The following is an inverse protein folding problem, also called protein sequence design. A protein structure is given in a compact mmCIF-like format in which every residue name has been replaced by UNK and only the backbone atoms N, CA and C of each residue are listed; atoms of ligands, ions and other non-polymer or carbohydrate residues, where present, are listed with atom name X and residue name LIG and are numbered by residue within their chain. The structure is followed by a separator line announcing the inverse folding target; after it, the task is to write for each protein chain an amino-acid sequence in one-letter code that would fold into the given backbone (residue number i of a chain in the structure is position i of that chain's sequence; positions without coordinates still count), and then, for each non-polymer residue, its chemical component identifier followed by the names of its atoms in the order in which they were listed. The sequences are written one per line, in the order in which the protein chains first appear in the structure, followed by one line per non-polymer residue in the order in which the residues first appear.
data_IF_734803008562
#
_entry.id   IF_734803008562
#
_cell.length_a   1.000
_cell.length_b   1.000
_cell.length_c   1.000
_cell.angle_alpha   90.00
_cell.angle_beta   90.00
_cell.angle_gamma   90.00
#
_symmetry.space_group_name_H-M   'P 1'
#
loop_
_entity.id
_entity.type
_entity.pdbx_description
1 polymer ?
#
# COMPACT_ATOMS: atom_id res chain seq x y z
N UNK A 1 -0.30 32.54 21.24
CA UNK A 1 0.04 32.29 19.99
C UNK A 1 0.08 30.53 20.06
N UNK A 2 -1.30 29.84 19.38
CA UNK A 2 -1.80 28.15 19.37
C UNK A 2 -0.80 28.23 18.21
N UNK A 3 0.56 27.66 17.77
CA UNK A 3 0.63 26.65 16.80
C UNK A 3 -0.23 25.80 17.02
N UNK A 4 -1.02 26.01 15.40
CA UNK A 4 -1.56 24.33 15.19
C UNK A 4 -0.70 23.79 14.48
N UNK A 5 0.26 22.63 15.37
CA UNK A 5 1.25 21.48 14.52
C UNK A 5 0.30 21.21 13.99
N UNK A 6 0.39 20.70 12.38
CA UNK A 6 -0.59 20.32 11.87
C UNK A 6 -0.65 18.78 12.13
N UNK A 7 -2.18 18.12 12.07
CA UNK A 7 -2.41 16.51 11.52
C UNK A 7 -1.46 15.76 11.53
N UNK A 8 -0.50 15.06 11.84
CA UNK A 8 0.15 14.18 10.88
C UNK A 8 -0.37 12.53 10.96
N UNK A 9 0.48 11.78 10.28
CA UNK A 9 0.38 10.30 10.08
C UNK A 9 0.45 9.64 11.25
N UNK A 10 1.26 10.23 12.38
CA UNK A 10 2.05 9.67 13.35
C UNK A 10 0.81 9.65 14.28
N UNK A 11 0.22 11.00 14.50
CA UNK A 11 -0.85 11.57 15.14
C UNK A 11 -2.21 10.37 14.87
N UNK A 12 -2.31 9.70 13.75
CA UNK A 12 -3.20 9.12 13.09
C UNK A 12 -3.05 7.20 13.60
N UNK A 13 -1.50 7.35 14.50
CA UNK A 13 -0.55 6.06 14.43
C UNK A 13 -0.37 4.88 13.45
N UNK A 14 -0.17 5.59 12.40
CA UNK A 14 0.01 5.06 10.87
C UNK A 14 2.01 4.90 11.12
N UNK A 15 2.00 3.78 10.65
CA UNK A 15 3.62 3.24 10.74
C UNK A 15 4.69 3.60 10.04
N UNK A 16 4.08 3.69 8.75
CA UNK A 16 4.72 4.05 7.22
C UNK A 16 3.88 4.88 6.17
N UNK A 17 4.65 5.03 5.16
CA UNK A 17 4.15 5.73 4.13
C UNK A 17 4.10 5.18 3.01
N UNK A 18 3.40 4.87 2.05
CA UNK A 18 3.90 4.39 0.74
C UNK A 18 4.14 5.60 -0.12
N UNK A 19 5.04 5.42 -1.51
CA UNK A 19 5.60 6.49 -2.44
C UNK A 19 5.44 6.10 -3.48
N UNK A 20 4.66 6.86 -4.40
CA UNK A 20 4.43 6.15 -6.30
C UNK A 20 5.43 7.21 -6.69
N UNK A 21 6.81 6.82 -7.22
CA UNK A 21 7.51 8.53 -7.58
C UNK A 21 6.95 8.36 -9.54
N UNK A 22 5.70 7.57 -9.91
CA UNK A 22 5.17 8.34 -10.88
C UNK A 22 4.18 9.99 -10.85
N UNK A 23 3.99 9.75 -9.13
CA UNK A 23 3.29 10.91 -8.57
C UNK A 23 3.86 11.75 -7.63
N UNK A 24 4.55 11.35 -7.22
CA UNK A 24 6.18 12.43 -5.75
C UNK A 24 7.21 12.15 -6.02
N UNK A 25 7.69 13.09 -5.78
CA UNK A 25 9.16 12.74 -5.81
C UNK A 25 9.79 12.26 -4.39
N UNK A 26 9.97 10.92 -4.73
CA UNK A 26 10.07 10.60 -3.25
C UNK A 26 11.12 11.00 -2.15
N UNK A 27 11.78 12.21 -2.25
CA UNK A 27 12.93 12.48 -1.42
C UNK A 27 12.08 13.56 -0.64
N UNK A 28 10.96 14.03 -0.69
CA UNK A 28 10.09 15.23 -0.16
C UNK A 28 9.66 13.83 1.16
N UNK A 29 10.16 13.34 1.32
CA UNK A 29 9.32 12.09 2.65
C UNK A 29 10.11 12.82 3.95
N UNK A 30 11.53 13.71 3.93
CA UNK A 30 12.32 13.75 5.04
C UNK A 30 11.38 14.68 6.10
N UNK A 31 10.39 15.60 5.20
CA UNK A 31 9.45 16.55 6.65
C UNK A 31 8.80 15.33 7.24
N UNK A 32 8.53 14.27 6.89
CA UNK A 32 7.64 13.08 7.49
C UNK A 32 7.72 12.58 8.81
N UNK A 33 7.31 12.93 9.66
CA UNK A 33 7.46 12.01 10.97
C UNK A 33 7.47 9.96 10.89
N UNK A 34 7.42 9.66 10.19
CA UNK A 34 7.04 8.07 10.03
C UNK A 34 8.31 7.55 10.09
N UNK A 35 8.34 6.47 10.31
CA UNK A 35 9.76 5.20 10.47
C UNK A 35 10.15 4.62 9.01
N UNK A 36 8.49 4.20 8.57
CA UNK A 36 8.75 3.36 6.88
C UNK A 36 8.24 3.89 5.96
N UNK A 37 8.80 3.78 4.89
CA UNK A 37 8.71 4.28 3.82
C UNK A 37 8.81 2.71 2.39
N UNK A 38 7.50 2.77 2.55
CA UNK A 38 7.54 1.88 1.24
C UNK A 38 7.51 2.64 0.01
N UNK A 39 8.57 2.40 -1.39
CA UNK A 39 8.95 2.98 -2.15
C UNK A 39 7.88 1.93 -3.22
N UNK A 40 6.80 2.38 -3.53
CA UNK A 40 5.93 1.48 -4.77
C UNK A 40 6.15 2.40 -5.89
N UNK A 41 6.69 1.42 -7.28
CA UNK A 41 7.20 2.06 -8.42
C UNK A 41 5.99 1.19 -9.37
N UNK A 42 5.19 1.83 -10.73
CA UNK A 42 4.31 1.17 -11.13
C UNK A 42 5.47 0.70 -12.91
N UNK A 43 5.88 -0.04 -12.44
CA UNK A 43 7.24 -0.59 -13.62
C UNK A 43 8.41 0.16 -13.91
N UNK A 44 9.46 -0.68 -14.63
CA UNK A 44 10.44 -0.25 -14.48
C UNK A 44 11.16 1.39 -14.91
N UNK A 45 10.24 1.97 -15.76
CA UNK A 45 10.70 3.27 -15.71
C UNK A 45 10.52 4.28 -14.53
N UNK A 46 9.63 3.65 -14.11
CA UNK A 46 9.47 4.89 -12.62
C UNK A 46 10.33 4.37 -10.89
N UNK A 47 11.44 3.24 -11.35
CA UNK A 47 12.40 3.05 -10.68
C UNK A 47 13.12 4.22 -10.13
N UNK A 48 13.40 4.53 -8.74
CA UNK A 48 14.37 6.04 -8.61
C UNK A 48 15.72 5.77 -8.75
N UNK A 49 16.48 6.37 -9.26
CA UNK A 49 17.85 6.18 -9.11
C UNK A 49 18.65 6.13 -7.81
N UNK A 50 19.35 4.90 -7.65
CA UNK A 50 19.82 4.25 -6.74
C UNK A 50 20.32 5.26 -6.03
N UNK A 51 21.15 6.26 -6.09
CA UNK A 51 20.95 7.98 -4.95
C UNK A 51 20.05 8.03 -4.22
N UNK A 52 18.95 8.22 -4.73
CA UNK A 52 17.54 8.37 -3.98
C UNK A 52 17.17 7.38 -3.06
N UNK A 53 17.77 6.02 -3.75
CA UNK A 53 17.38 5.26 -2.38
C UNK A 53 18.08 5.21 -1.25
N UNK A 54 19.72 5.52 -1.66
CA UNK A 54 20.75 5.67 -0.31
C UNK A 54 20.38 6.43 0.10
N UNK A 55 20.20 7.53 -0.34
CA UNK A 55 19.39 8.79 0.64
C UNK A 55 18.12 8.98 1.67
N UNK A 56 17.43 8.13 1.18
CA UNK A 56 15.91 7.54 1.83
C UNK A 56 16.39 6.69 3.03
N UNK A 57 17.11 5.11 2.40
CA UNK A 57 17.89 4.30 3.31
C UNK A 57 18.35 5.16 4.92
N UNK A 58 19.64 6.53 4.29
CA UNK A 58 20.13 6.82 5.92
C UNK A 58 19.03 7.39 6.97
N UNK A 59 17.95 7.38 6.62
CA UNK A 59 16.58 8.41 7.44
C UNK A 59 15.68 7.14 7.64
N UNK A 60 15.42 6.64 6.82
CA UNK A 60 13.99 5.57 7.02
C UNK A 60 14.49 4.31 6.89
N UNK A 61 13.42 3.29 7.17
CA UNK A 61 13.40 2.07 7.28
C UNK A 61 12.60 1.73 5.99
N UNK A 62 13.47 1.88 4.71
CA UNK A 62 13.26 1.69 3.33
C UNK A 62 12.27 0.24 2.94
N UNK A 63 11.36 -0.16 1.99
CA UNK A 63 11.36 -1.22 1.59
C UNK A 63 10.93 -0.37 -0.13
N UNK A 64 11.21 -1.67 -1.43
CA UNK A 64 11.02 -1.45 -2.41
C UNK A 64 10.14 -2.67 -2.62
N UNK A 65 9.37 -2.17 -3.99
CA UNK A 65 8.26 -3.23 -4.11
C UNK A 65 9.11 -4.08 -5.68
N UNK A 66 9.24 -5.30 -5.60
CA UNK A 66 10.15 -5.77 -6.76
C UNK A 66 9.03 -6.93 -7.46
N UNK A 67 8.26 -6.72 -8.64
CA UNK A 67 7.52 -7.30 -9.55
C UNK A 67 8.18 -8.58 -10.14
N UNK A 68 8.22 -9.91 -9.37
CA UNK A 68 9.21 -10.74 -9.57
C UNK A 68 8.88 -11.25 -10.81
N UNK A 69 7.88 -11.16 -11.67
CA UNK A 69 7.75 -11.91 -13.39
C UNK A 69 8.05 -10.89 -14.03
N UNK A 70 8.69 -9.28 -13.56
CA UNK A 70 8.61 -8.35 -15.42
C UNK A 70 10.38 -9.05 -15.23
N UNK A 71 10.41 -8.36 -16.32
CA UNK A 71 12.12 -8.24 -17.00
C UNK A 71 12.56 -7.31 -16.17
N UNK A 72 14.30 -7.16 -16.15
CA UNK A 72 14.77 -6.18 -14.81
C UNK A 72 14.75 -6.62 -13.75
N UNK A 73 13.73 -7.59 -12.88
CA UNK A 73 13.41 -8.07 -11.60
C UNK A 73 13.56 -9.57 -11.79
N UNK A 74 13.57 -10.44 -13.05
CA UNK A 74 13.02 -11.82 -12.65
C UNK A 74 13.86 -12.33 -11.96
N UNK A 75 14.19 -12.91 -10.51
CA UNK A 75 15.31 -13.37 -9.94
C UNK A 75 15.28 -15.02 -10.65
N UNK A 76 14.50 -15.70 -11.66
CA UNK A 76 15.17 -16.29 -12.40
C UNK A 76 15.47 -16.11 -13.82
N UNK A 77 15.86 -15.14 -14.30
CA UNK A 77 15.82 -14.65 -15.56
C UNK A 77 16.42 -13.56 -15.43
N UNK A 78 16.26 -12.07 -16.28
CA UNK A 78 16.72 -10.74 -15.95
C UNK A 78 16.12 -10.02 -14.76
N UNK A 79 17.31 -10.04 -14.07
CA UNK A 79 16.99 -9.10 -12.44
C UNK A 79 18.00 -7.95 -12.78
N UNK A 80 18.33 -7.44 -14.01
CA UNK A 80 19.55 -6.22 -14.02
C UNK A 80 18.80 -5.11 -13.46
N UNK A 81 17.93 -4.92 -12.95
CA UNK A 81 17.15 -3.58 -12.05
C UNK A 81 17.34 -3.53 -10.74
N UNK A 82 16.23 -4.99 -10.45
CA UNK A 82 16.74 -4.91 -9.00
C UNK A 82 17.87 -5.23 -8.91
N UNK A 83 18.96 -5.51 -9.58
CA UNK A 83 20.34 -5.62 -8.74
C UNK A 83 20.93 -4.49 -8.81
N UNK A 84 20.44 -3.14 -9.32
CA UNK A 84 20.70 -2.17 -9.36
C UNK A 84 19.85 -1.17 -7.50
N UNK A 85 19.09 -1.70 -7.04
CA UNK A 85 18.47 -1.30 -6.09
C UNK A 85 19.68 -1.41 -4.65
N UNK A 86 20.16 -0.42 -4.16
CA UNK A 86 21.46 -0.71 -2.98
C UNK A 86 20.47 -1.91 -1.15
N UNK A 87 21.55 -2.61 -1.33
CA UNK A 87 21.29 -3.55 -0.59
C UNK A 87 20.82 -3.00 0.88
N UNK A 88 20.70 -1.72 0.75
CA UNK A 88 20.20 -1.44 2.42
C UNK A 88 18.54 -1.34 2.39
N UNK A 89 18.13 -1.08 1.51
CA UNK A 89 16.92 -1.12 0.54
C UNK A 89 16.08 -2.33 1.02
N UNK A 90 15.13 -2.68 1.80
CA UNK A 90 14.39 -3.80 2.22
C UNK A 90 13.39 -4.17 0.97
N UNK A 91 12.98 -4.70 0.60
CA UNK A 91 12.20 -5.27 -0.10
C UNK A 91 10.21 -6.06 -0.17
N UNK A 92 9.96 -5.26 -1.12
CA UNK A 92 8.46 -6.17 -1.12
C UNK A 92 8.21 -6.86 -2.31
N UNK A 93 8.56 -8.25 -2.25
CA UNK A 93 8.05 -9.53 -3.49
C UNK A 93 6.66 -9.15 -3.73
N UNK A 94 6.24 -8.80 -5.15
CA UNK A 94 5.09 -8.82 -5.66
C UNK A 94 4.85 -9.79 -6.72
N UNK A 95 3.52 -10.35 -7.00
CA UNK A 95 3.71 -10.95 -8.34
C UNK A 95 3.68 -10.60 -9.47
N UNK A 96 3.72 -9.00 -9.62
CA UNK A 96 3.79 -7.82 -10.77
C UNK A 96 2.16 -7.38 -11.01
N UNK A 97 1.70 -6.59 -10.95
CA UNK A 97 0.52 -6.11 -11.61
C UNK A 97 0.22 -6.32 -12.65
N UNK A 98 -0.53 -7.44 -13.60
CA UNK A 98 -0.77 -6.95 -15.09
C UNK A 98 -0.55 -5.97 -16.18
N UNK A 99 -0.99 -4.78 -15.68
CA UNK A 99 -1.11 -3.71 -16.33
C UNK A 99 0.34 -3.19 -16.51
N UNK A 100 1.17 -3.96 -15.80
CA UNK A 100 2.71 -2.90 -16.24
C UNK A 100 3.34 -4.78 -16.15
N UNK A 101 2.87 -5.60 -16.66
CA UNK A 101 3.50 -6.53 -16.99
C UNK A 101 3.65 -6.61 -18.92
N UNK A 102 4.41 -5.89 -19.32
CA UNK A 102 4.18 -5.32 -20.51
C UNK A 102 4.06 -6.72 -21.95
N UNK A 103 4.93 -7.92 -21.41
CA UNK A 103 5.29 -8.80 -22.02
C UNK A 103 4.38 -10.03 -22.09
N UNK A 104 3.69 -10.46 -23.11
CA UNK A 104 2.70 -11.53 -22.60
C UNK A 104 3.13 -13.04 -21.93
N UNK A 105 4.99 -12.73 -22.18
CA UNK A 105 5.98 -13.91 -21.33
C UNK A 105 5.62 -13.95 -20.35
N UNK A 106 5.98 -12.58 -19.29
CA UNK A 106 6.03 -12.27 -18.35
C UNK A 106 4.67 -12.67 -17.68
N UNK A 107 3.30 -12.60 -17.71
CA UNK A 107 2.45 -12.60 -17.30
C UNK A 107 2.15 -14.41 -17.18
N UNK A 108 2.12 -15.25 -17.83
CA UNK A 108 2.46 -16.56 -17.82
C UNK A 108 3.70 -17.34 -16.87
N UNK A 109 4.28 -16.37 -16.42
CA UNK A 109 5.49 -16.95 -15.73
C UNK A 109 5.21 -18.09 -14.11
N UNK A 110 5.53 -18.92 -14.27
CA UNK A 110 4.94 -19.48 -12.59
C UNK A 110 5.78 -18.41 -11.41
N UNK A 111 4.83 -17.81 -10.59
CA UNK A 111 5.40 -17.24 -9.34
C UNK A 111 6.30 -17.92 -8.38
N UNK A 112 5.46 -18.68 -7.98
CA UNK A 112 6.18 -19.61 -6.62
C UNK A 112 7.50 -20.13 -6.83
N UNK A 113 8.13 -20.61 -8.08
CA UNK A 113 8.99 -20.73 -7.58
C UNK A 113 10.51 -19.23 -8.43
N UNK A 114 9.92 -18.19 -8.06
CA UNK A 114 10.35 -17.10 -8.22
C UNK A 114 10.15 -16.06 -6.88
N UNK A 115 8.91 -16.32 -6.01
CA UNK A 115 9.14 -15.78 -5.08
C UNK A 115 9.86 -16.65 -3.84
N UNK A 116 9.84 -18.18 -4.50
CA UNK A 116 11.21 -18.85 -3.63
C UNK A 116 12.82 -18.00 -3.50
N UNK A 117 13.19 -17.99 -4.95
CA UNK A 117 14.40 -17.81 -5.18
C UNK A 117 14.60 -16.00 -5.13
N UNK A 118 13.65 -15.25 -5.17
CA UNK A 118 13.46 -13.78 -4.11
C UNK A 118 13.95 -13.80 -2.94
N UNK A 119 13.24 -14.70 -2.16
CA UNK A 119 12.94 -14.54 -0.61
C UNK A 119 14.20 -15.25 -0.15
N UNK A 120 14.73 -16.17 -0.87
CA UNK A 120 16.03 -16.76 -0.45
C UNK A 120 17.43 -16.13 -0.70
N UNK A 121 17.26 -15.13 -1.22
CA UNK A 121 18.32 -14.01 -1.26
C UNK A 121 18.31 -12.91 -0.69
N UNK A 122 16.90 -12.63 -0.03
CA UNK A 122 16.74 -11.48 0.40
C UNK A 122 16.78 -11.19 2.41
N UNK A 123 16.97 -10.03 2.48
CA UNK A 123 17.02 -10.34 3.98
C UNK A 123 15.69 -9.67 4.87
N UNK A 124 14.91 -10.01 5.29
CA UNK A 124 13.58 -9.21 6.02
C UNK A 124 12.54 -8.86 5.35
N UNK A 125 12.43 -10.08 4.01
CA UNK A 125 11.72 -9.84 2.90
C UNK A 125 10.30 -9.53 3.34
N UNK A 126 9.16 -8.42 2.52
CA UNK A 126 8.24 -8.72 2.59
C UNK A 126 7.76 -9.01 1.69
N UNK A 127 6.01 -10.05 1.08
CA UNK A 127 5.69 -10.32 -0.25
C UNK A 127 4.01 -9.82 0.19
N UNK A 128 4.11 -8.81 -1.52
CA UNK A 128 2.69 -8.77 -1.49
C UNK A 128 1.62 -9.96 -2.08
N UNK A 129 0.46 -9.75 -0.89
CA UNK A 129 -0.28 -10.67 -1.39
C UNK A 129 -1.26 -10.91 -2.78
N UNK A 130 -1.39 -9.76 -3.13
CA UNK A 130 -2.68 -10.04 -3.83
C UNK A 130 -2.80 -10.83 -5.32
N UNK A 131 -3.91 -11.76 -5.69
CA UNK A 131 -3.61 -12.89 -6.33
C UNK A 131 -2.70 -14.09 -6.51
N UNK A 132 -2.01 -14.20 -4.72
CA UNK A 132 -1.35 -14.53 -4.31
C UNK A 132 -1.26 -15.64 -3.01
N UNK A 133 -2.18 -15.58 -2.28
CA UNK A 133 -2.17 -15.24 -1.32
C UNK A 133 -2.18 -16.53 0.02
N UNK A 134 -2.26 -17.79 -0.90
CA UNK A 134 -1.50 -19.08 -0.59
C UNK A 134 -0.26 -19.20 -0.82
N UNK A 135 0.71 -18.76 -2.01
CA UNK A 135 1.63 -19.11 -1.88
C UNK A 135 2.43 -18.47 -1.22
N UNK A 136 1.78 -16.80 -0.63
CA UNK A 136 2.37 -15.58 0.47
C UNK A 136 2.21 -16.11 1.92
N UNK A 137 1.11 -16.93 2.15
CA UNK A 137 1.13 -17.43 3.55
C UNK A 137 2.10 -18.21 3.84
N UNK A 138 2.49 -19.60 2.49
CA UNK A 138 3.63 -20.64 2.46
C UNK A 138 5.01 -20.02 2.77
N UNK A 139 4.94 -19.12 2.46
CA UNK A 139 6.68 -18.61 2.91
C UNK A 139 7.01 -17.71 4.04
N UNK A 140 5.78 -17.72 4.97
CA UNK A 140 6.16 -17.17 6.43
C UNK A 140 6.87 -16.15 6.64
N UNK A 141 6.67 -14.98 5.48
CA UNK A 141 7.56 -14.02 5.79
C UNK A 141 6.28 -13.00 5.85
N UNK A 142 6.84 -11.35 6.20
CA UNK A 142 5.50 -10.78 6.34
C UNK A 142 4.78 -10.39 5.34
N UNK A 143 3.69 -10.63 5.36
CA UNK A 143 3.13 -10.49 4.26
C UNK A 143 1.86 -9.20 4.50
N UNK A 144 2.53 -8.29 3.26
CA UNK A 144 1.74 -6.85 2.80
C UNK A 144 0.29 -7.00 2.18
N UNK A 145 -0.52 -7.08 2.57
CA UNK A 145 -1.90 -7.23 2.46
C UNK A 145 -2.40 -5.76 1.94
N UNK A 146 -3.06 -5.76 0.89
CA UNK A 146 -3.99 -4.36 0.49
C UNK A 146 -5.13 -4.22 1.20
N UNK A 147 -5.37 -3.52 1.91
CA UNK A 147 -6.88 -2.67 2.77
C UNK A 147 -7.94 -3.57 1.79
N UNK A 148 -8.70 -3.95 2.36
CA UNK A 148 -9.85 -4.53 2.29
C UNK A 148 -11.35 -4.68 3.26
N UNK A 149 -12.54 -4.92 2.78
CA UNK A 149 -13.66 -5.05 3.78
C UNK A 149 -13.29 -5.80 4.45
N UNK A 150 -12.60 -6.73 4.79
CA UNK A 150 -12.52 -8.25 5.44
C UNK A 150 -11.39 -8.33 6.06
N UNK A 151 -10.09 -6.96 5.90
CA UNK A 151 -9.13 -7.34 6.49
C UNK A 151 -9.10 -7.74 7.92
N UNK A 152 -9.84 -6.85 8.61
CA UNK A 152 -9.74 -6.80 10.27
C UNK A 152 -10.30 -8.65 11.21
N UNK A 153 -11.61 -8.40 9.98
CA UNK A 153 -11.63 -10.40 10.36
C UNK A 153 -10.99 -11.40 9.71
N UNK A 154 -10.52 -11.08 8.50
CA UNK A 154 -9.07 -11.97 8.19
C UNK A 154 -8.28 -12.00 9.02
N UNK A 155 -7.90 -11.60 9.34
CA UNK A 155 -6.18 -11.27 10.18
C UNK A 155 -6.84 -12.01 11.92
N UNK A 156 -8.29 -11.89 12.18
CA UNK A 156 -8.89 -12.47 13.01
C UNK A 156 -8.36 -14.04 13.68
N UNK A 157 -9.10 -14.23 12.16
CA UNK A 157 -9.45 -15.85 11.41
C UNK A 157 -8.10 -16.31 11.85
N UNK A 158 -6.67 -15.84 11.01
CA UNK A 158 -5.79 -16.46 10.99
C UNK A 158 -5.21 -16.58 12.34
N UNK A 159 -5.04 -15.51 13.24
CA UNK A 159 -5.26 -15.41 14.56
C UNK A 159 -5.45 -16.70 15.49
N UNK A 160 -6.79 -16.99 15.06
CA UNK A 160 -7.43 -17.73 15.92
C UNK A 160 -7.01 -19.18 15.35
N UNK A 161 -6.69 -19.27 14.14
CA UNK A 161 -6.25 -20.44 13.80
C UNK A 161 -4.54 -20.55 14.01
N UNK A 162 -4.02 -19.66 14.85
CA UNK A 162 -2.66 -19.86 14.98
C UNK A 162 -1.40 -19.55 14.11
N UNK A 163 -1.82 -18.63 13.14
CA UNK A 163 -0.86 -17.55 12.59
C UNK A 163 -0.11 -16.90 13.01
N UNK A 164 0.83 -17.23 13.20
CA UNK A 164 1.84 -15.75 14.27
C UNK A 164 2.94 -15.18 13.43
N UNK A 165 2.51 -14.82 12.51
CA UNK A 165 3.70 -14.22 11.13
C UNK A 165 2.98 -12.75 11.10
N UNK A 166 3.79 -12.08 10.95
CA UNK A 166 3.75 -10.64 10.59
C UNK A 166 3.07 -10.37 9.35
N UNK A 167 2.03 -9.20 9.71
CA UNK A 167 1.04 -8.64 8.65
C UNK A 167 0.95 -7.23 8.72
N UNK A 168 1.79 -6.75 7.46
CA UNK A 168 1.65 -5.44 7.04
C UNK A 168 0.23 -4.82 6.32
N UNK A 169 -0.51 -3.75 6.49
CA UNK A 169 -1.72 -3.65 6.11
C UNK A 169 -1.20 -2.27 4.96
N UNK A 170 -1.43 -2.45 3.64
CA UNK A 170 -1.24 -0.92 2.47
C UNK A 170 -2.41 -0.61 2.24
N UNK A 171 -2.57 0.98 2.75
CA UNK A 171 -4.12 1.70 2.94
C UNK A 171 -4.09 3.42 2.34
N UNK A 172 -4.95 3.27 0.83
CA UNK A 172 -5.09 4.53 0.78
C UNK A 172 -6.11 5.36 1.55
N UNK A 173 -5.00 6.59 1.93
CA UNK A 173 -5.41 7.54 3.41
C UNK A 173 -6.33 8.40 2.71
N UNK A 174 -7.12 9.51 3.60
CA UNK A 174 -7.34 10.72 3.38
C UNK A 174 -7.74 11.45 4.76
N UNK A 175 -6.95 12.27 5.21
CA UNK A 175 -7.07 12.80 6.73
C UNK A 175 -7.60 13.83 6.75
N UNK A 176 -8.96 13.85 6.42
CA UNK A 176 -10.30 15.17 6.35
C UNK A 176 -11.67 13.99 6.45
N UNK A 177 -12.44 15.53 7.96
CA UNK A 177 -13.82 15.25 7.59
C UNK A 177 -14.84 15.58 7.00
N UNK A 178 -14.25 16.21 5.69
CA UNK A 178 -14.82 16.74 4.48
C UNK A 178 -15.32 15.14 3.76
N UNK A 179 -16.48 14.94 3.45
CA UNK A 179 -17.05 13.72 3.10
C UNK A 179 -16.54 14.11 0.98
N UNK A 180 -16.38 15.21 0.82
CA UNK A 180 -16.68 15.63 -0.49
C UNK A 180 -15.35 15.41 -0.87
N UNK A 181 -14.15 16.02 0.03
CA UNK A 181 -12.73 15.85 -0.56
C UNK A 181 -12.27 14.16 -0.23
N UNK A 182 -13.22 13.27 0.23
CA UNK A 182 -13.40 11.54 0.23
C UNK A 182 -13.67 11.31 -0.68
N UNK A 183 -14.50 11.43 -1.24
CA UNK A 183 -15.29 11.28 -2.50
C UNK A 183 -14.21 11.20 -3.73
N UNK A 184 -13.83 12.84 -3.98
CA UNK A 184 -12.57 13.33 -4.64
C UNK A 184 -11.67 12.37 -5.42
N UNK A 185 -11.20 12.21 -3.62
CA UNK A 185 -9.80 11.24 -3.75
C UNK A 185 -9.78 9.72 -3.61
N UNK A 186 -10.77 9.45 -3.17
CA UNK A 186 -10.97 7.88 -3.28
C UNK A 186 -12.34 6.78 -3.33
N UNK A 187 -12.63 7.92 -4.34
CA UNK A 187 -14.66 7.46 -4.70
C UNK A 187 -14.04 6.43 -5.70
N UNK A 188 -13.58 6.91 -6.85
CA UNK A 188 -13.15 5.94 -7.93
C UNK A 188 -12.72 4.83 -7.48
N UNK A 189 -11.39 4.72 -6.70
CA UNK A 189 -10.81 3.77 -6.69
C UNK A 189 -11.54 2.85 -5.35
N UNK A 190 -12.82 3.22 -4.25
CA UNK A 190 -13.43 2.38 -4.17
C UNK A 190 -14.90 1.89 -5.27
N UNK A 191 -15.35 2.68 -5.82
CA UNK A 191 -16.18 2.11 -7.57
C UNK A 191 -15.50 0.58 -7.80
N UNK A 192 -14.15 0.45 -7.71
CA UNK A 192 -13.74 -0.44 -8.78
C UNK A 192 -13.91 -1.86 -7.95
N UNK A 193 -14.10 -1.96 -6.33
CA UNK A 193 -14.30 -3.14 -5.58
C UNK A 193 -15.76 -3.69 -6.13
N UNK A 194 -15.25 -4.36 -6.53
CA UNK A 194 -16.77 -5.51 -7.07
C UNK A 194 -18.18 -4.98 -6.27
N UNK A 195 -17.81 -5.02 -4.35
CA UNK A 195 -19.19 -5.26 -4.18
C UNK A 195 -19.59 -4.12 -3.89
N UNK A 196 -19.24 -3.17 -3.95
CA UNK A 196 -19.68 -1.13 -4.52
C UNK A 196 -19.93 -0.95 -5.87
N UNK A 197 -18.91 -1.50 -6.79
CA UNK A 197 -19.86 -1.32 -8.19
C UNK A 197 -20.87 -2.23 -8.43
N UNK A 198 -21.21 -3.52 -7.96
CA UNK A 198 -22.48 -3.56 -8.32
C UNK A 198 -23.70 -3.17 -7.15
N UNK A 199 -23.38 -2.31 -6.40
CA UNK A 199 -24.29 -1.60 -5.56
C UNK A 199 -24.54 -0.13 -5.90
N UNK A 200 -23.85 0.10 -7.45
CA UNK A 200 -24.21 1.61 -7.64
C UNK A 200 -25.08 1.57 -8.65
N UNK A 201 -25.57 2.37 -9.13
CA UNK A 201 -26.34 2.44 -9.71
C UNK A 201 -25.49 3.00 -11.23
N UNK A 202 -25.71 2.04 -12.63
CA UNK A 202 -24.67 2.33 -13.67
C UNK A 202 -24.13 3.28 -13.97
N UNK A 203 -25.07 4.76 -13.82
CA UNK A 203 -24.51 5.92 -14.87
C UNK A 203 -23.96 7.09 -13.20
N UNK A 204 -24.20 6.68 -12.04
CA UNK A 204 -23.29 7.56 -10.92
C UNK A 204 -22.12 7.70 -11.11
N UNK A 205 -22.31 9.11 -10.54
CA UNK A 205 -20.64 9.99 -10.64
C UNK A 205 -20.03 8.83 -9.11
N UNK A 206 -18.13 8.64 -9.34
CA UNK A 206 -17.77 8.30 -8.23
C UNK A 206 -16.96 8.87 -7.66
N UNK A 207 -17.41 10.50 -7.15
CA UNK A 207 -16.61 11.88 -6.81
C UNK A 207 -17.85 12.49 -6.07
N UNK A 208 -17.40 13.29 -5.65
CA UNK A 208 -18.26 14.38 -4.78
C UNK A 208 -19.61 14.85 -5.77
N UNK A 209 -19.61 14.72 -7.21
CA UNK A 209 -20.89 14.77 -7.44
C UNK A 209 -22.14 13.90 -7.22
N UNK A 210 -21.52 12.75 -6.54
CA UNK A 210 -22.82 11.56 -6.35
C UNK A 210 -23.96 12.14 -5.45
N UNK A 211 -25.10 11.67 -5.37
CA UNK A 211 -26.00 12.35 -4.89
C UNK A 211 -27.06 10.56 -4.13
N UNK A 212 -27.54 11.01 -3.24
CA UNK A 212 -28.65 9.73 -3.00
C UNK A 212 -28.24 8.62 -2.75
N UNK A 213 -28.72 7.73 -2.96
CA UNK A 213 -28.02 6.87 -2.13
C UNK A 213 -26.83 5.66 -3.27
N UNK A 214 -26.56 6.15 -4.22
CA UNK A 214 -25.34 6.26 -4.68
C UNK A 214 -23.88 6.92 -3.98
N UNK A 215 -24.29 8.19 -3.44
CA UNK A 215 -23.03 9.00 -2.12
C UNK A 215 -23.11 8.23 -1.14
N UNK A 216 -23.95 7.38 -0.83
CA UNK A 216 -24.25 6.68 0.77
C UNK A 216 -23.34 5.34 0.18
N UNK A 217 -23.22 4.51 -0.52
CA UNK A 217 -22.82 3.33 -1.09
C UNK A 217 -21.63 3.47 -1.42
N UNK A 218 -21.05 4.89 -1.97
CA UNK A 218 -19.69 5.17 -2.13
C UNK A 218 -18.95 5.84 -1.03
N UNK A 219 -19.43 6.48 0.12
CA UNK A 219 -18.95 6.77 1.19
C UNK A 219 -18.65 5.10 2.55
N UNK A 220 -19.51 4.63 2.14
CA UNK A 220 -19.37 3.20 2.49
C UNK A 220 -18.08 2.63 2.02
N UNK A 221 -18.40 2.55 0.53
CA UNK A 221 -16.79 2.04 0.02
C UNK A 221 -15.89 2.63 0.41
N UNK A 222 -15.81 3.86 0.56
CA UNK A 222 -14.16 4.29 0.86
C UNK A 222 -13.99 4.15 2.33
N UNK A 223 -14.92 3.62 3.10
CA UNK A 223 -14.76 3.64 4.54
C UNK A 223 -14.56 2.06 4.57
N UNK A 224 -14.54 1.57 3.73
CA UNK A 224 -14.25 -0.09 3.36
C UNK A 224 -13.09 -0.55 3.00
N UNK A 225 -12.70 0.51 1.82
CA UNK A 225 -11.50 -0.07 1.10
C UNK A 225 -10.20 1.46 1.60
N UNK A 226 -10.47 1.99 2.31
CA UNK A 226 -9.56 3.19 2.66
C UNK A 226 -10.00 3.50 4.03
N UNK A 227 -8.30 3.89 4.64
CA UNK A 227 -8.57 5.35 5.70
C UNK A 227 -8.80 6.34 5.72
N UNK A 228 -10.13 6.59 6.07
CA UNK A 228 -10.88 8.03 5.57
C UNK A 228 -11.31 8.90 7.10
N UNK A 229 -11.14 10.32 6.90
CA UNK A 229 -11.97 10.57 8.27
C UNK A 229 -10.73 11.60 8.97
N UNK A 230 -10.97 12.91 9.94
CA UNK A 230 -10.12 13.13 10.54
C UNK A 230 -9.22 11.98 10.97
N UNK A 231 -7.75 12.95 11.83
CA UNK A 231 -7.02 12.06 12.47
C UNK A 231 -7.27 11.07 13.49
N UNK A 232 -8.39 12.20 14.66
CA UNK A 232 -9.15 10.95 15.75
C UNK A 232 -10.28 9.60 15.04
N UNK A 233 -10.42 10.13 13.74
CA UNK A 233 -11.29 8.69 13.17
C UNK A 233 -10.19 8.03 12.03
N UNK A 234 -9.56 8.58 11.60
CA UNK A 234 -8.45 7.37 11.40
C UNK A 234 -7.26 6.86 12.75
N UNK A 235 -7.58 7.50 13.53
CA UNK A 235 -6.23 6.90 14.80
C UNK A 235 -7.29 5.46 15.25
N UNK A 236 -8.81 5.74 15.41
CA UNK A 236 -9.63 4.44 15.93
C UNK A 236 -9.53 3.00 14.73
N UNK A 237 -9.74 3.50 13.63
CA UNK A 237 -9.23 2.40 12.26
C UNK A 237 -8.11 2.27 12.16
N UNK A 238 -7.17 2.65 12.76
CA UNK A 238 -5.57 1.73 12.98
C UNK A 238 -5.48 0.86 14.57
N UNK A 239 -6.02 1.66 15.05
CA UNK A 239 -6.23 0.17 16.44
C UNK A 239 -6.93 -0.60 16.05
N UNK A 240 -8.04 -0.40 15.56
CA UNK A 240 -9.27 -1.80 15.33
C UNK A 240 -8.37 -3.03 14.51
N UNK A 241 -7.36 -2.20 13.37
CA UNK A 241 -6.26 -3.39 12.86
C UNK A 241 -5.37 -3.51 13.69
N UNK A 242 -5.02 -3.08 14.80
CA UNK A 242 -4.06 -3.61 15.52
C UNK A 242 -4.26 -4.61 16.89
N UNK A 243 -5.51 -4.08 17.01
CA UNK A 243 -6.52 -5.07 18.04
C UNK A 243 -6.64 -6.21 17.18
N UNK A 244 -6.78 -6.25 15.97
CA UNK A 244 -7.19 -7.55 14.82
C UNK A 244 -5.65 -8.10 14.78
N UNK A 245 -4.78 -7.73 15.19
CA UNK A 245 -3.27 -8.30 14.83
C UNK A 245 -2.87 -8.14 13.79
N UNK A 246 -2.83 -7.27 13.25
CA UNK A 246 -2.00 -6.35 12.10
C UNK A 246 -0.54 -5.58 12.99
N UNK A 247 0.21 -5.80 12.54
CA UNK A 247 1.49 -5.42 12.85
C UNK A 247 1.95 -4.11 12.46
N UNK A 248 1.47 -3.59 11.35
CA UNK A 248 1.61 -2.52 10.76
C UNK A 248 0.77 -2.32 9.90
N UNK A 249 0.61 -0.82 9.66
CA UNK A 249 -0.34 0.08 8.62
C UNK A 249 0.51 1.31 7.96
N UNK A 250 0.61 1.15 6.56
CA UNK A 250 1.61 1.50 5.76
C UNK A 250 0.57 2.40 4.77
N UNK A 251 0.30 3.84 4.72
CA UNK A 251 -0.58 4.59 4.60
C UNK A 251 0.24 5.29 2.85
N UNK A 252 -0.90 5.07 1.84
CA UNK A 252 -1.23 5.92 0.86
C UNK A 252 -1.40 7.48 1.02
N UNK A 253 -1.08 8.59 0.70
CA UNK A 253 -2.11 9.86 0.93
C UNK A 253 -2.63 9.40 -0.12
N UNK A 254 -3.72 9.51 -0.17
CA UNK A 254 -4.28 9.77 -1.81
C UNK A 254 -4.84 11.29 -2.62
N UNK A 255 -4.34 11.83 -1.43
CA UNK A 255 -4.61 13.50 -1.81
C UNK A 255 -3.04 14.26 -2.48
N UNK A 256 -2.10 13.30 -2.42
CA UNK A 256 -0.74 13.63 -2.31
C UNK A 256 0.17 14.35 -1.04
N UNK A 257 1.27 13.96 -1.43
CA UNK A 257 2.37 14.50 0.19
C UNK A 257 1.71 15.97 0.75
N UNK A 258 1.22 16.93 0.27
CA UNK A 258 0.92 18.10 0.65
C UNK A 258 -0.13 17.80 1.96
N UNK A 259 -1.14 16.86 1.58
CA UNK A 259 -1.90 16.64 2.58
C UNK A 259 -1.61 16.08 3.92
N UNK A 260 -0.22 15.33 4.17
CA UNK A 260 -0.05 15.06 5.10
C UNK A 260 1.09 15.38 6.16
N UNK A 261 1.94 16.46 5.44
CA UNK A 261 3.11 17.33 5.82
C UNK A 261 3.00 18.48 6.70
N UNK A 262 3.41 18.14 7.82
CA UNK A 262 3.95 19.09 8.98
C UNK A 262 3.67 20.40 8.14
N UNK A 263 2.48 21.43 8.63
CA UNK A 263 2.07 22.74 8.43
C UNK A 263 2.85 24.14 9.03
#
# INVERSE_FOLDING_TARGET
MTVLTGETLTDAGIDGIALKPSEVDVRRVRDLDVRRVAVDYEGADHVPPSDAFASLAEEFDVRATVPVRADGFDPLGDDGIHSSVPPEVGEVFVAGHPAYLTEQRERRRAIAPRMSAAIDGATDPWIGTEGIERVALATGVTQFELLSDTTASDVRALRTAGFDGEIAVYAPTVLTGDEDAILDAVGEYAARRQPVRESLPGDAPFDSRARGDARETLLSGCREYALVGDVSAVRRQVEAFHDAGVDHVVSYPARGLDAVLPS
#
